data_IF_951426516156
#
_entry.id   IF_951426516156
#
_cell.length_a   1.000
_cell.length_b   1.000
_cell.length_c   1.000
_cell.angle_alpha   90.00
_cell.angle_beta   90.00
_cell.angle_gamma   90.00
#
_symmetry.space_group_name_H-M   'P 1'
#
loop_
_entity.id
_entity.type
_entity.pdbx_description
1 polymer ?
#
# COMPACT_ATOMS: atom_id res chain seq x y z
N UNK A 1 -6.09 -37.49 -3.52
CA UNK A 1 -7.52 -37.00 -4.20
C UNK A 1 -7.39 -35.31 -3.75
N UNK A 2 -7.63 -34.25 -4.95
CA UNK A 2 -7.68 -33.20 -4.36
C UNK A 2 -8.95 -32.36 -4.78
N UNK A 3 -9.06 -31.01 -3.50
CA UNK A 3 -9.91 -30.30 -3.14
C UNK A 3 -9.41 -28.97 -3.25
N UNK A 4 -10.40 -28.53 -4.28
CA UNK A 4 -10.04 -26.61 -4.37
C UNK A 4 -11.32 -26.23 -3.84
N UNK A 5 -10.33 -24.81 -3.18
CA UNK A 5 -11.20 -24.07 -2.03
C UNK A 5 -11.28 -22.49 -2.82
N UNK A 6 -12.25 -22.10 -3.07
CA UNK A 6 -12.42 -20.95 -3.48
C UNK A 6 -13.07 -19.84 -2.21
N UNK A 7 -12.48 -18.79 -2.66
CA UNK A 7 -13.31 -17.64 -1.68
C UNK A 7 -14.59 -17.27 -2.40
N UNK A 8 -15.83 -16.89 -1.65
CA UNK A 8 -16.88 -16.38 -1.56
C UNK A 8 -16.80 -15.26 -1.29
N UNK A 9 -17.66 -14.55 -2.50
CA UNK A 9 -17.97 -12.71 -2.02
C UNK A 9 -16.88 -12.21 -1.12
N UNK A 10 -16.89 -11.39 -0.25
CA UNK A 10 -15.83 -10.47 0.40
C UNK A 10 -15.31 -10.70 1.27
N UNK A 11 -15.11 -12.10 1.67
CA UNK A 11 -14.45 -12.81 2.70
C UNK A 11 -12.78 -12.67 2.39
N UNK A 12 -12.19 -12.22 2.95
CA UNK A 12 -10.55 -11.79 2.74
C UNK A 12 -9.66 -13.16 2.21
N UNK A 13 -8.62 -13.84 1.71
CA UNK A 13 -7.93 -14.70 1.26
C UNK A 13 -7.18 -15.47 1.88
N UNK A 14 -6.42 -14.04 2.68
CA UNK A 14 -6.02 -14.81 4.11
C UNK A 14 -6.52 -15.72 5.29
N UNK A 15 -7.73 -14.79 5.84
CA UNK A 15 -8.96 -15.43 6.74
C UNK A 15 -8.98 -17.07 6.19
N UNK A 16 -9.67 -16.70 5.20
CA UNK A 16 -9.80 -17.92 4.73
C UNK A 16 -8.61 -19.10 4.53
N UNK A 17 -7.35 -18.92 4.26
CA UNK A 17 -6.31 -19.75 4.20
C UNK A 17 -5.84 -20.08 5.56
N UNK A 18 -6.07 -19.57 6.50
CA UNK A 18 -5.76 -19.98 8.19
C UNK A 18 -7.13 -20.65 8.81
N UNK A 19 -8.22 -20.40 8.47
CA UNK A 19 -9.04 -21.74 8.93
C UNK A 19 -8.97 -22.81 7.92
N UNK A 20 -8.42 -22.78 7.23
CA UNK A 20 -8.46 -24.05 6.03
C UNK A 20 -6.89 -24.85 6.59
N UNK A 21 -5.69 -23.84 6.42
CA UNK A 21 -4.76 -24.81 7.68
C UNK A 21 -4.50 -25.40 8.55
N UNK A 22 -5.80 -24.25 9.77
CA UNK A 22 -5.81 -25.16 11.38
C UNK A 22 -7.24 -26.14 11.09
N UNK A 23 -7.78 -26.33 9.93
CA UNK A 23 -8.68 -27.52 9.83
C UNK A 23 -7.94 -28.85 9.38
N UNK A 24 -6.51 -28.81 8.67
CA UNK A 24 -6.31 -29.41 7.99
C UNK A 24 -5.46 -29.74 8.76
N UNK A 25 -4.62 -29.09 9.71
CA UNK A 25 -3.82 -29.70 11.03
C UNK A 25 -5.24 -30.52 12.20
N UNK A 26 -6.04 -30.31 12.21
CA UNK A 26 -7.09 -31.02 13.30
C UNK A 26 -7.52 -32.29 12.23
N UNK A 27 -7.59 -32.57 11.21
CA UNK A 27 -8.06 -33.43 10.54
C UNK A 27 -6.99 -34.64 10.47
N UNK A 28 -5.56 -33.79 10.17
CA UNK A 28 -4.33 -34.74 9.98
C UNK A 28 -3.95 -35.54 11.34
N UNK A 29 -4.38 -35.09 12.65
CA UNK A 29 -4.52 -35.28 14.26
C UNK A 29 -5.46 -36.30 14.11
N UNK A 30 -6.63 -36.83 13.51
CA UNK A 30 -7.96 -37.86 13.54
C UNK A 30 -7.33 -38.79 11.84
N UNK A 31 -6.40 -38.16 11.05
CA UNK A 31 -6.82 -39.43 10.40
C UNK A 31 -5.33 -40.80 10.57
N UNK A 32 -5.60 -41.66 9.91
CA UNK A 32 -4.84 -42.69 9.85
C UNK A 32 -3.00 -42.62 9.36
N UNK A 33 -2.02 -43.21 10.07
CA UNK A 33 -0.82 -42.96 9.57
C UNK A 33 -0.56 -42.61 8.08
N UNK A 34 -1.36 -44.12 7.09
CA UNK A 34 -1.41 -43.85 5.84
C UNK A 34 -1.94 -42.71 5.29
N UNK A 35 -2.38 -41.94 5.75
CA UNK A 35 -3.22 -40.73 5.27
C UNK A 35 -3.04 -39.27 5.07
N UNK A 36 -2.14 -38.28 4.66
CA UNK A 36 -1.93 -37.08 5.20
C UNK A 36 -2.42 -36.01 4.15
N UNK A 37 -2.74 -35.00 4.92
CA UNK A 37 -3.49 -33.97 4.02
C UNK A 37 -2.39 -32.75 3.84
N UNK A 38 -2.14 -32.44 2.89
CA UNK A 38 -1.16 -31.37 2.70
C UNK A 38 -1.68 -30.08 1.29
N UNK A 39 -1.56 -29.10 2.01
CA UNK A 39 -1.74 -27.75 0.46
C UNK A 39 -0.84 -27.56 -0.36
N UNK A 40 -1.09 -28.24 -1.61
CA UNK A 40 -0.40 -27.65 -3.32
C UNK A 40 -0.40 -26.63 -2.95
N UNK A 41 -0.82 -25.59 -3.14
CA UNK A 41 -1.01 -24.32 -3.81
C UNK A 41 -1.75 -23.28 -2.59
N UNK A 42 -1.01 -22.18 -2.43
CA UNK A 42 -2.06 -21.60 -1.69
C UNK A 42 -1.94 -20.12 -2.67
N UNK A 43 -3.10 -19.62 -3.08
CA UNK A 43 -3.06 -18.09 -3.46
C UNK A 43 -2.64 -16.75 -2.30
N UNK A 44 -3.28 -17.43 -1.29
CA UNK A 44 -3.46 -16.12 -0.45
C UNK A 44 -2.06 -15.72 0.70
N UNK A 45 -0.75 -17.30 0.44
CA UNK A 45 -0.01 -17.04 0.93
C UNK A 45 1.10 -15.97 -0.28
N UNK A 46 0.83 -16.24 -1.89
CA UNK A 46 1.20 -15.17 -2.99
C UNK A 46 0.77 -13.81 -2.70
N UNK A 47 -0.27 -13.57 -2.51
CA UNK A 47 -1.13 -12.16 -2.29
C UNK A 47 -0.75 -12.07 -1.24
N UNK A 48 -0.16 -11.93 0.21
CA UNK A 48 0.77 -11.54 1.35
C UNK A 48 2.06 -11.25 0.79
N UNK A 49 2.63 -12.00 0.17
CA UNK A 49 3.82 -11.86 -0.32
C UNK A 49 4.26 -10.80 -0.96
N UNK A 50 3.63 -10.72 -1.74
CA UNK A 50 3.36 -9.40 -3.03
C UNK A 50 2.37 -8.28 -1.99
N UNK A 51 1.69 -8.03 -0.74
CA UNK A 51 1.54 -6.91 -0.30
C UNK A 51 2.42 -6.48 0.55
N UNK A 52 3.34 -7.21 1.28
CA UNK A 52 4.29 -6.93 2.04
C UNK A 52 5.67 -6.36 1.33
N UNK A 53 5.94 -6.77 0.08
CA UNK A 53 6.41 -5.95 -0.79
C UNK A 53 6.06 -4.75 -1.10
N UNK A 54 5.18 -4.83 -1.25
CA UNK A 54 4.06 -3.15 -1.65
C UNK A 54 4.36 -2.29 -0.90
N UNK A 55 3.97 -3.05 0.32
CA UNK A 55 4.00 -1.92 1.23
C UNK A 55 5.69 -1.47 1.81
N UNK A 56 6.61 -2.58 1.81
CA UNK A 56 8.10 -2.23 2.36
C UNK A 56 8.53 -1.30 0.95
N UNK A 57 7.93 -1.27 -0.27
CA UNK A 57 8.59 -0.57 -1.46
C UNK A 57 8.02 0.91 -1.51
N UNK A 58 6.75 0.46 -0.64
CA UNK A 58 6.23 1.92 -0.64
C UNK A 58 6.85 2.91 0.28
N UNK A 59 7.21 2.12 1.42
CA UNK A 59 7.86 2.86 2.78
C UNK A 59 9.35 3.07 2.02
N UNK A 60 10.09 2.25 1.37
CA UNK A 60 11.49 2.89 1.20
C UNK A 60 11.21 3.76 0.21
N UNK A 61 10.21 4.09 -0.72
CA UNK A 61 9.91 5.00 -2.06
C UNK A 61 9.65 6.31 -1.27
N UNK A 62 9.00 6.58 0.10
CA UNK A 62 8.95 7.58 0.47
C UNK A 62 9.99 8.19 1.67
N UNK A 63 10.81 7.10 2.25
CA UNK A 63 12.10 7.33 2.54
C UNK A 63 12.80 8.28 1.78
N UNK A 64 13.10 7.70 0.56
CA UNK A 64 13.69 8.33 0.05
C UNK A 64 13.55 9.30 -0.45
N UNK A 65 12.19 9.79 -0.52
CA UNK A 65 11.72 11.07 -1.13
C UNK A 65 11.98 12.29 -0.33
N UNK A 66 11.91 11.84 1.04
CA UNK A 66 12.15 12.42 2.33
C UNK A 66 13.41 13.08 2.45
N UNK A 67 14.95 12.06 2.48
CA UNK A 67 15.59 12.23 2.22
C UNK A 67 15.93 12.85 1.15
N UNK A 68 15.90 13.03 0.18
CA UNK A 68 16.07 14.00 -0.78
C UNK A 68 15.84 15.39 -0.40
N UNK A 69 13.93 15.43 -0.22
CA UNK A 69 13.79 16.67 0.14
C UNK A 69 14.41 17.18 1.38
N UNK A 70 14.97 16.09 2.50
CA UNK A 70 15.92 16.71 3.41
C UNK A 70 17.00 17.24 3.27
N UNK A 71 17.74 16.84 1.37
CA UNK A 71 18.92 17.46 1.36
C UNK A 71 18.94 18.83 0.85
N UNK A 72 17.78 19.16 0.10
CA UNK A 72 17.28 20.37 -0.67
C UNK A 72 16.45 21.80 0.52
N UNK A 73 15.64 20.82 0.69
CA UNK A 73 14.45 21.75 1.62
C UNK A 73 14.82 22.02 3.50
N UNK A 74 14.73 22.76 3.48
CA UNK A 74 14.33 22.61 5.50
C UNK A 74 13.39 21.56 5.46
N UNK A 75 14.20 20.97 7.11
CA UNK A 75 13.53 19.73 7.44
C UNK A 75 11.79 19.93 7.69
N UNK A 76 11.36 20.86 8.27
CA UNK A 76 10.06 20.96 8.61
C UNK A 76 9.44 21.23 6.74
N UNK A 77 9.73 21.72 6.21
CA UNK A 77 9.03 21.80 5.05
C UNK A 77 9.35 20.71 4.04
N UNK A 78 10.12 19.68 3.89
CA UNK A 78 10.07 18.13 3.45
C UNK A 78 9.17 17.53 4.52
N UNK A 79 8.92 17.59 5.32
CA UNK A 79 8.10 16.88 6.26
C UNK A 79 6.74 16.71 5.70
N UNK A 80 6.00 18.39 5.59
CA UNK A 80 5.12 18.57 4.48
C UNK A 80 4.42 18.23 3.34
N UNK A 81 5.68 18.17 2.90
CA UNK A 81 5.56 17.87 1.19
C UNK A 81 5.77 16.78 1.41
N UNK A 82 6.55 15.78 2.21
CA UNK A 82 6.65 14.74 2.20
C UNK A 82 5.26 13.52 2.53
N UNK A 83 4.58 14.23 3.48
CA UNK A 83 3.00 14.04 4.18
C UNK A 83 2.28 14.12 2.62
N UNK A 84 2.23 15.32 1.55
CA UNK A 84 1.14 15.24 0.98
C UNK A 84 1.06 13.72 0.01
N UNK A 85 2.34 13.44 -0.18
CA UNK A 85 2.33 12.36 -1.25
C UNK A 85 1.36 11.16 -0.96
N UNK A 86 1.66 10.74 0.46
CA UNK A 86 0.70 9.39 0.88
C UNK A 86 -0.78 9.98 1.20
N UNK A 87 -0.73 11.27 1.85
CA UNK A 87 -2.35 11.85 1.77
C UNK A 87 -2.76 11.81 0.46
N UNK A 88 -2.50 11.96 -0.65
CA UNK A 88 -3.00 12.01 -2.27
C UNK A 88 -3.27 10.54 -2.60
N UNK A 89 -2.75 9.82 -2.69
CA UNK A 89 -2.41 8.23 -2.70
C UNK A 89 -3.70 7.94 -2.21
N UNK A 90 -3.41 8.07 -0.82
CA UNK A 90 -4.77 7.36 -0.01
C UNK A 90 -5.81 7.61 -0.56
N UNK A 91 -6.20 9.70 -0.47
CA UNK A 91 -7.48 9.83 -1.07
C UNK A 91 -7.28 9.45 -2.08
N UNK A 92 -7.03 9.16 -3.18
CA UNK A 92 -7.67 9.22 -4.48
C UNK A 92 -7.53 7.52 -4.59
N UNK A 93 -6.80 6.05 -3.96
CA UNK A 93 -7.05 5.21 -4.04
C UNK A 93 -8.56 5.24 -3.42
N UNK A 94 -9.12 5.79 -2.49
CA UNK A 94 -10.26 5.79 -1.35
C UNK A 94 -11.55 6.50 -2.07
N UNK A 95 -11.55 6.96 -3.51
CA UNK A 95 -12.21 7.83 -4.28
C UNK A 95 -12.56 6.70 -5.33
N UNK A 96 -11.75 5.60 -5.56
CA UNK A 96 -11.78 4.47 -7.40
C UNK A 96 -12.99 3.90 -6.39
N UNK A 97 -13.61 3.34 -5.64
CA UNK A 97 -15.01 2.64 -5.49
C UNK A 97 -15.85 3.35 -5.57
N UNK A 98 -15.52 4.60 -5.15
CA UNK A 98 -16.60 5.93 -5.83
C UNK A 98 -17.40 5.76 -6.68
N UNK A 99 -16.05 5.52 -8.00
CA UNK A 99 -16.25 5.69 -9.20
C UNK A 99 -16.51 4.48 -10.43
N UNK A 100 -16.97 3.31 -9.03
CA UNK A 100 -17.07 1.73 -9.80
C UNK A 100 -15.65 1.26 -10.31
N UNK A 101 -14.80 2.31 -10.15
CA UNK A 101 -13.24 1.82 -11.36
C UNK A 101 -12.08 1.30 -10.23
N UNK A 102 -11.28 0.44 -11.19
CA UNK A 102 -10.67 -0.13 -10.12
C UNK A 102 -8.90 0.56 -10.47
N UNK A 103 -7.94 0.05 -9.37
CA UNK A 103 -6.43 0.58 -10.19
C UNK A 103 -6.08 -0.10 -11.21
N UNK A 104 -5.78 0.16 -12.37
CA UNK A 104 -5.80 -0.11 -14.04
C UNK A 104 -4.29 0.42 -14.43
N UNK A 105 -3.35 0.44 -15.39
CA UNK A 105 -2.76 0.87 -15.70
C UNK A 105 -2.80 2.27 -16.20
N UNK A 106 -4.01 2.78 -16.95
CA UNK A 106 -4.23 3.69 -16.99
C UNK A 106 -4.45 4.93 -16.03
N UNK A 107 -5.22 4.38 -14.84
CA UNK A 107 -5.37 5.30 -13.45
C UNK A 107 -3.94 5.57 -12.92
N UNK A 108 -2.88 4.12 -12.89
CA UNK A 108 -1.61 4.31 -12.50
C UNK A 108 -0.73 5.31 -12.88
N UNK A 109 -0.71 5.28 -14.55
CA UNK A 109 -0.47 6.58 -15.15
C UNK A 109 -0.51 8.01 -14.76
N UNK A 110 -2.17 8.14 -14.52
CA UNK A 110 -2.94 8.98 -14.01
C UNK A 110 -2.38 9.36 -12.55
N UNK A 111 -2.18 8.80 -11.66
CA UNK A 111 -1.64 8.69 -10.38
C UNK A 111 -0.18 9.09 -10.63
N UNK A 112 0.42 8.74 -11.71
CA UNK A 112 1.79 9.47 -11.40
C UNK A 112 1.65 10.59 -12.10
N UNK A 113 1.54 10.98 -12.95
CA UNK A 113 1.08 12.65 -13.78
C UNK A 113 0.68 13.19 -12.29
N UNK A 114 -0.74 13.29 -11.59
CA UNK A 114 -0.82 14.08 -10.71
C UNK A 114 0.25 14.30 -9.39
N UNK A 115 0.76 12.84 -9.38
CA UNK A 115 1.65 12.87 -8.23
C UNK A 115 2.69 14.01 -8.26
N UNK A 116 3.23 14.22 -9.87
CA UNK A 116 4.71 14.94 -10.06
C UNK A 116 4.04 16.22 -10.05
N UNK A 117 2.46 16.81 -10.54
CA UNK A 117 2.13 17.69 -10.44
C UNK A 117 2.22 18.55 -9.09
N UNK A 118 1.46 17.87 -8.39
CA UNK A 118 0.93 17.98 -6.41
C UNK A 118 1.97 18.28 -5.98
N UNK A 119 2.88 17.60 -6.38
CA UNK A 119 4.51 17.39 -5.29
C UNK A 119 5.37 19.15 -5.88
N UNK A 120 5.11 19.18 -7.18
CA UNK A 120 5.63 20.51 -7.54
C UNK A 120 5.56 21.90 -6.70
N UNK A 121 3.45 21.76 -6.77
CA UNK A 121 2.69 22.89 -6.15
C UNK A 121 3.28 22.68 -4.65
N UNK A 122 3.24 21.42 -3.84
CA UNK A 122 3.35 21.52 -2.60
C UNK A 122 4.80 21.66 -2.56
N UNK A 123 6.01 22.00 -2.53
CA UNK A 123 7.34 22.43 -2.96
C UNK A 123 7.35 24.09 -3.30
N UNK A 124 6.59 24.40 -4.19
CA UNK A 124 6.84 26.42 -4.52
C UNK A 124 5.71 26.26 -2.84
N UNK A 125 5.01 26.34 -3.13
CA UNK A 125 4.06 26.98 -1.87
C UNK A 125 4.83 26.92 -0.50
N UNK A 126 5.50 25.64 -0.11
CA UNK A 126 6.38 25.40 0.77
C UNK A 126 7.75 26.46 0.92
N UNK A 127 8.44 26.89 -0.21
CA UNK A 127 9.57 27.85 -0.75
C UNK A 127 8.91 28.89 -0.38
N UNK A 128 7.57 29.54 -0.40
CA UNK A 128 6.93 31.03 -0.45
C UNK A 128 7.26 30.80 0.84
N UNK A 129 6.41 29.94 1.52
CA UNK A 129 5.94 29.74 3.15
C UNK A 129 7.01 30.32 3.79
N UNK A 130 8.07 29.73 3.50
CA UNK A 130 9.59 29.65 4.43
C UNK A 130 10.23 30.76 3.83
N UNK A 131 10.05 31.60 2.67
CA UNK A 131 10.67 32.63 2.71
C UNK A 131 9.72 33.95 3.00
N UNK A 132 8.47 33.89 3.21
CA UNK A 132 7.38 34.81 3.61
C UNK A 132 8.16 35.22 5.25
N UNK A 133 8.06 33.94 5.65
CA UNK A 133 8.96 33.69 7.55
C UNK A 133 9.99 34.36 7.86
N UNK A 134 10.57 34.12 6.67
CA UNK A 134 12.38 34.92 7.31
C UNK A 134 12.20 36.26 6.53
N UNK A 135 10.60 37.00 5.75
CA UNK A 135 10.83 38.02 5.86
C UNK A 135 10.01 38.58 6.83
N UNK A 136 9.85 38.52 7.85
CA UNK A 136 8.86 39.12 9.27
C UNK A 136 7.92 39.23 8.91
N UNK A 137 6.55 38.62 8.03
CA UNK A 137 5.75 38.67 8.16
C UNK A 137 5.29 37.16 8.76
N UNK A 138 4.95 37.71 10.07
CA UNK A 138 4.12 37.11 11.10
C UNK A 138 3.22 37.96 11.34
N UNK A 139 1.78 37.59 10.63
CA UNK A 139 0.55 37.71 10.58
C UNK A 139 -0.79 36.26 10.53
#
# INVERSE_FOLDING_TARGET
MTLWIYQTGDQKPLEIAEIVYGYVERMNAELPESIEMIVMWDRAREYRERLELLLKNGAFGLGLVLVVLGIFLAPKLAFWVGSAVPVCLLGGIMLLPAMDTTINMISLFAFIISLGILVDDAVIIGEEVFSNIQRGMTR
#
